data_IF_836272360512
#
_entry.id   IF_836272360512
#
_cell.length_a   1.000
_cell.length_b   1.000
_cell.length_c   1.000
_cell.angle_alpha   90.00
_cell.angle_beta   90.00
_cell.angle_gamma   90.00
#
_symmetry.space_group_name_H-M   'P 1'
#
loop_
_entity.id
_entity.type
_entity.pdbx_description
1 polymer ?
#
# COMPACT_ATOMS: atom_id res chain seq x y z
N UNK A 1 12.10 -23.71 12.83
CA UNK A 1 10.90 -23.53 11.78
C UNK A 1 10.24 -22.49 12.73
N UNK A 2 10.46 -21.44 13.60
CA UNK A 2 9.56 -20.53 14.32
C UNK A 2 9.70 -19.20 13.88
N UNK A 3 10.84 -19.03 12.71
CA UNK A 3 10.62 -17.75 12.07
C UNK A 3 10.21 -17.61 10.69
N UNK A 4 9.50 -18.68 10.74
CA UNK A 4 8.75 -18.53 8.81
C UNK A 4 7.17 -17.72 9.42
N UNK A 5 6.79 -18.14 10.33
CA UNK A 5 5.42 -17.95 10.19
C UNK A 5 5.45 -15.92 10.76
N UNK A 6 6.28 -15.27 11.29
CA UNK A 6 6.15 -13.56 10.84
C UNK A 6 6.15 -12.91 9.70
N UNK A 7 7.20 -13.43 9.14
CA UNK A 7 7.10 -13.24 7.47
C UNK A 7 5.91 -13.64 6.92
N UNK A 8 5.06 -14.57 6.99
CA UNK A 8 3.86 -14.91 6.19
C UNK A 8 2.80 -13.99 6.93
N UNK A 9 2.69 -13.65 8.04
CA UNK A 9 1.65 -13.04 8.52
C UNK A 9 1.68 -11.46 7.74
N UNK A 10 2.97 -11.31 8.09
CA UNK A 10 3.36 -9.57 7.55
C UNK A 10 2.97 -9.73 5.77
N UNK A 11 3.63 -10.84 5.04
CA UNK A 11 2.97 -10.91 3.79
C UNK A 11 1.39 -10.80 3.68
N UNK A 12 1.18 -11.82 4.28
CA UNK A 12 -0.76 -11.66 4.33
C UNK A 12 -1.18 -10.64 4.49
N UNK A 13 -0.67 -10.11 5.83
CA UNK A 13 -1.17 -8.38 6.02
C UNK A 13 -0.77 -7.17 4.94
N UNK A 14 0.49 -7.95 3.99
CA UNK A 14 0.64 -6.94 3.02
C UNK A 14 -0.63 -7.12 1.75
N UNK A 15 -0.99 -7.74 1.36
CA UNK A 15 -2.50 -7.94 0.45
C UNK A 15 -3.89 -7.49 1.20
N UNK A 16 -3.67 -6.58 2.44
CA UNK A 16 -4.91 -6.11 2.81
C UNK A 16 -5.28 -4.36 1.86
N UNK A 17 -4.17 -3.78 1.17
CA UNK A 17 -5.07 -2.59 0.56
C UNK A 17 -5.30 -3.18 -0.60
N UNK A 18 -5.55 -4.33 -1.25
CA UNK A 18 -6.55 -5.28 -2.61
C UNK A 18 -7.56 -4.98 -2.09
N UNK A 19 -7.51 -5.28 -1.13
CA UNK A 19 -9.55 -5.18 -0.14
C UNK A 19 -10.07 -3.81 0.07
N UNK A 20 -9.44 -3.01 0.45
CA UNK A 20 -9.43 -1.73 1.31
C UNK A 20 -9.64 -0.98 -0.57
N UNK A 21 -8.97 -1.03 -1.15
CA UNK A 21 -8.93 -0.75 -2.39
C UNK A 21 -9.86 -0.99 -3.31
N UNK A 22 -10.64 -2.62 -3.46
CA UNK A 22 -11.97 -2.92 -4.18
C UNK A 22 -13.06 -2.77 -2.95
N UNK A 23 -13.18 -2.40 -2.18
CA UNK A 23 -13.95 -1.58 -1.27
C UNK A 23 -14.42 -0.60 -2.00
N UNK A 24 -13.41 0.40 -1.60
CA UNK A 24 -13.77 1.62 -1.92
C UNK A 24 -13.83 2.31 -3.10
N UNK A 25 -13.05 1.28 -4.16
CA UNK A 25 -13.78 1.32 -6.00
C UNK A 25 -15.12 0.84 -5.77
N UNK A 26 -15.87 -0.43 -5.08
CA UNK A 26 -17.22 -0.56 -5.31
C UNK A 26 -18.06 0.55 -4.76
N UNK A 27 -17.70 1.18 -3.98
CA UNK A 27 -18.51 2.46 -3.18
C UNK A 27 -18.31 3.61 -4.27
N UNK A 28 -17.33 4.12 -4.56
CA UNK A 28 -17.14 4.78 -5.62
C UNK A 28 -18.06 4.37 -6.59
N UNK A 29 -18.10 3.31 -7.23
CA UNK A 29 -19.06 3.08 -8.70
C UNK A 29 -20.50 2.66 -7.94
N UNK A 30 -21.23 2.64 -6.94
CA UNK A 30 -22.08 2.14 -6.43
C UNK A 30 -22.88 4.00 -6.31
N UNK A 31 -22.06 4.50 -5.50
CA UNK A 31 -22.24 6.39 -5.18
C UNK A 31 -22.08 6.81 -5.49
N UNK A 32 -21.70 7.61 -7.27
CA UNK A 32 -20.94 8.10 -8.19
C UNK A 32 -20.93 9.61 -7.31
N UNK A 33 -22.23 10.14 -6.85
CA UNK A 33 -22.90 11.44 -6.53
C UNK A 33 -22.27 11.81 -5.51
N UNK A 34 -21.79 10.45 -4.65
CA UNK A 34 -21.50 10.97 -3.10
C UNK A 34 -20.20 11.68 -3.06
N UNK A 35 -20.11 12.72 -1.76
CA UNK A 35 -19.16 12.93 -1.07
C UNK A 35 -18.26 12.68 -0.74
N UNK A 36 -16.97 11.96 -1.03
CA UNK A 36 -15.84 10.71 -0.26
C UNK A 36 -15.16 11.58 -0.22
N UNK A 37 -14.72 11.53 1.21
CA UNK A 37 -13.50 12.53 2.25
C UNK A 37 -12.04 11.18 1.16
N UNK A 38 -12.00 11.10 0.63
CA UNK A 38 -10.58 10.64 -0.36
C UNK A 38 -9.38 10.76 0.60
N UNK A 39 -8.98 12.22 0.70
CA UNK A 39 -7.61 12.65 1.45
C UNK A 39 -7.74 12.00 3.20
N UNK A 40 -8.96 12.04 4.03
CA UNK A 40 -8.48 11.35 4.72
C UNK A 40 -8.22 9.89 5.21
N UNK A 41 -9.02 9.51 3.81
CA UNK A 41 -9.19 7.72 3.59
C UNK A 41 -7.77 7.75 3.60
N UNK A 42 -7.48 7.94 2.51
CA UNK A 42 -6.09 8.07 2.54
C UNK A 42 -5.41 8.20 3.57
N UNK A 43 -4.99 9.79 4.33
CA UNK A 43 -4.43 9.72 5.82
C UNK A 43 -4.97 8.31 6.81
N UNK A 44 -5.69 7.94 7.23
CA UNK A 44 -6.35 6.81 7.98
C UNK A 44 -5.87 5.60 7.05
N UNK A 45 -5.43 5.66 5.98
CA UNK A 45 -4.91 3.96 5.58
C UNK A 45 -3.33 3.91 5.71
N UNK A 46 -2.85 4.72 5.39
CA UNK A 46 -1.10 5.23 5.72
C UNK A 46 -0.80 4.58 7.48
N UNK A 47 -2.02 5.78 8.51
CA UNK A 47 -1.36 5.47 9.53
C UNK A 47 -1.49 3.71 9.99
N UNK A 48 -2.68 2.89 9.63
CA UNK A 48 -3.05 1.93 9.56
C UNK A 48 -2.19 0.93 9.94
N UNK A 49 -1.60 1.34 8.16
CA UNK A 49 -0.33 0.42 7.99
C UNK A 49 0.85 0.67 8.53
N UNK A 50 1.15 1.98 9.56
CA UNK A 50 2.41 2.11 9.93
C UNK A 50 1.88 1.34 11.73
N UNK A 51 0.82 1.31 12.21
CA UNK A 51 0.28 0.55 13.13
C UNK A 51 0.62 -1.00 12.75
N UNK A 52 -0.01 -1.11 12.02
CA UNK A 52 0.68 -2.80 11.48
C UNK A 52 2.11 -2.99 11.50
N UNK A 53 2.47 -2.44 10.59
CA UNK A 53 4.27 -2.78 11.36
C UNK A 53 4.62 -2.82 12.79
N UNK A 54 4.53 -1.24 13.63
CA UNK A 54 4.75 -1.27 14.66
C UNK A 54 4.22 -2.76 15.63
N UNK A 55 2.80 -2.87 15.39
CA UNK A 55 2.49 -4.53 16.43
C UNK A 55 3.25 -5.72 16.12
N UNK A 56 3.19 -5.76 14.65
CA UNK A 56 3.80 -6.83 13.81
C UNK A 56 5.19 -6.73 14.67
N UNK A 57 6.64 -5.72 14.26
CA UNK A 57 7.28 -5.71 14.80
C UNK A 57 7.62 -5.66 16.21
N UNK A 58 6.91 -5.35 16.72
CA UNK A 58 6.91 -5.23 18.44
C UNK A 58 6.68 -7.01 19.08
N UNK A 59 5.85 -7.83 18.17
CA UNK A 59 5.33 -9.06 18.94
C UNK A 59 6.85 -9.77 18.32
N UNK A 60 6.51 -9.42 16.93
CA UNK A 60 7.61 -10.44 16.44
C UNK A 60 9.22 -10.15 16.57
N UNK A 61 9.76 -9.13 17.18
CA UNK A 61 11.11 -8.66 17.04
C UNK A 61 11.73 -9.06 16.45
N UNK A 62 11.41 -8.95 14.34
CA UNK A 62 12.27 -9.09 13.31
C UNK A 62 11.67 -7.94 12.24
N UNK A 63 12.51 -7.10 12.61
CA UNK A 63 11.98 -5.45 11.98
C UNK A 63 12.65 -5.45 10.28
N UNK A 64 13.44 -6.13 10.20
CA UNK A 64 13.72 -6.14 8.71
C UNK A 64 12.85 -7.18 7.90
N UNK A 65 12.54 -8.55 8.22
CA UNK A 65 11.70 -9.16 7.89
C UNK A 65 10.61 -8.97 8.13
N UNK A 66 10.21 -8.16 8.37
CA UNK A 66 8.72 -7.83 9.02
C UNK A 66 8.38 -6.19 7.83
N UNK A 67 9.55 -5.36 7.79
CA UNK A 67 9.10 -4.49 6.83
C UNK A 67 9.28 -4.80 5.51
N UNK A 68 10.60 -5.98 4.97
CA UNK A 68 10.48 -6.18 3.99
C UNK A 68 8.81 -6.81 3.25
N UNK A 69 8.36 -8.04 4.05
CA UNK A 69 7.27 -8.91 3.85
C UNK A 69 6.20 -8.17 3.32
N UNK A 70 6.13 -6.94 4.59
CA UNK A 70 4.87 -6.50 4.51
C UNK A 70 4.99 -5.38 3.19
N UNK A 71 5.56 -4.93 2.45
CA UNK A 71 5.97 -3.88 1.57
C UNK A 71 6.07 -4.64 0.31
N UNK A 72 6.54 -6.29 0.35
CA UNK A 72 6.73 -6.85 -0.92
C UNK A 72 5.48 -6.80 -1.97
N UNK A 73 4.64 -6.81 -1.37
CA UNK A 73 3.38 -6.44 -2.81
C UNK A 73 3.47 -5.46 -3.29
N UNK A 74 3.38 -4.27 -2.49
CA UNK A 74 3.21 -3.05 -2.53
C UNK A 74 4.31 -2.99 -3.94
N UNK A 75 5.62 -3.33 -3.87
CA UNK A 75 6.99 -3.38 -4.38
C UNK A 75 6.30 -4.09 -5.85
N UNK A 76 5.94 -5.43 -5.74
CA UNK A 76 5.57 -6.12 -6.99
C UNK A 76 4.69 -5.22 -7.61
N UNK A 77 3.30 -4.85 -7.09
CA UNK A 77 2.27 -4.34 -7.53
C UNK A 77 2.86 -2.80 -8.58
N UNK A 78 3.88 -2.23 -7.65
CA UNK A 78 4.10 -1.07 -8.49
C UNK A 78 4.86 -1.17 -9.72
N UNK A 79 5.85 -2.08 -9.80
CA UNK A 79 6.21 -2.93 -10.95
C UNK A 79 5.50 -3.41 -12.31
N UNK A 80 4.45 -4.00 -11.83
CA UNK A 80 3.33 -4.21 -12.51
C UNK A 80 2.40 -2.95 -13.31
N UNK A 81 2.41 -2.03 -12.56
CA UNK A 81 1.54 -0.83 -13.10
C UNK A 81 2.93 0.03 -14.16
N UNK A 82 3.95 0.18 -13.38
CA UNK A 82 5.36 0.49 -14.14
C UNK A 82 5.12 -0.12 -15.75
N UNK A 83 5.44 -1.37 -15.43
CA UNK A 83 5.60 -2.01 -16.87
C UNK A 83 4.18 -1.63 -18.22
N UNK A 84 2.58 -1.47 -17.93
CA UNK A 84 1.68 -1.45 -17.98
C UNK A 84 1.88 -0.08 -19.05
N UNK A 85 2.75 0.90 -18.02
CA UNK A 85 2.58 2.65 -18.45
C UNK A 85 3.35 2.58 -19.34
N UNK A 86 4.90 2.16 -18.71
CA UNK A 86 6.17 2.49 -19.43
C UNK A 86 6.50 2.29 -20.90
N UNK A 87 5.82 0.70 -20.10
CA UNK A 87 6.73 -0.43 -21.39
C UNK A 87 5.48 -0.60 -22.86
N UNK A 88 4.36 -0.79 -21.74
CA UNK A 88 3.21 -1.27 -22.90
C UNK A 88 2.07 -0.22 -23.23
N UNK A 89 2.13 1.25 -22.32
CA UNK A 89 1.76 2.43 -22.95
C UNK A 89 0.29 2.18 -22.45
N UNK A 90 -0.27 1.14 -22.27
CA UNK A 90 -1.62 0.89 -21.43
C UNK A 90 -1.81 0.30 -20.32
N UNK A 91 -2.82 0.03 -20.00
CA UNK A 91 -3.43 -0.51 -18.64
C UNK A 91 -3.83 -1.78 -19.12
N UNK A 92 -3.93 -2.84 -18.37
CA UNK A 92 -4.50 -4.16 -18.93
C UNK A 92 -6.06 -3.98 -17.95
N UNK A 93 -7.04 -4.52 -19.16
CA UNK A 93 -8.79 -4.34 -18.87
C UNK A 93 -8.70 -6.00 -17.94
N UNK A 94 -7.69 -6.85 -18.40
CA UNK A 94 -7.96 -8.57 -17.67
C UNK A 94 -7.76 -8.34 -16.02
N UNK A 95 -7.92 -9.44 -15.04
CA UNK A 95 -8.00 -9.67 -13.81
C UNK A 95 -6.59 -8.82 -13.20
N UNK A 96 -5.63 -9.22 -13.86
CA UNK A 96 -4.03 -8.85 -13.18
C UNK A 96 -4.22 -7.27 -13.22
N UNK A 97 -4.60 -6.78 -14.55
CA UNK A 97 -4.72 -5.26 -14.62
C UNK A 97 -5.41 -4.55 -13.47
N UNK A 98 -6.40 -5.01 -13.25
CA UNK A 98 -7.15 -4.47 -12.15
C UNK A 98 -7.23 -4.86 -11.22
N UNK A 99 -6.48 -5.77 -10.47
CA UNK A 99 -6.60 -5.80 -9.59
C UNK A 99 -4.84 -5.03 -9.13
N UNK A 100 -3.66 -4.83 -9.87
CA UNK A 100 -2.57 -4.01 -9.64
C UNK A 100 -3.26 -2.40 -9.93
N UNK A 101 -4.66 -2.26 -10.26
CA UNK A 101 -4.39 -0.94 -9.96
C UNK A 101 -5.41 -0.68 -8.96
N UNK A 102 -6.43 -1.60 -8.37
CA UNK A 102 -7.01 -1.49 -6.67
C UNK A 102 -6.06 -1.18 -5.98
N UNK A 103 -4.67 -1.61 -5.96
CA UNK A 103 -3.81 -2.09 -5.16
C UNK A 103 -3.75 -0.68 -4.12
N UNK A 104 -3.78 0.89 -4.66
CA UNK A 104 -2.99 1.93 -4.50
C UNK A 104 -4.23 2.52 -4.58
N UNK A 105 -5.65 2.30 -4.52
CA UNK A 105 -6.68 3.29 -4.36
C UNK A 105 -6.79 3.88 -2.92
N UNK A 106 -6.71 3.32 -2.19
CA UNK A 106 -7.19 3.65 -0.71
C UNK A 106 -5.88 4.89 -0.67
N UNK A 107 -4.87 5.36 -0.66
CA UNK A 107 -3.84 6.34 -0.64
C UNK A 107 -3.47 7.22 -2.05
N UNK A 108 -4.22 6.48 -2.79
CA UNK A 108 -4.19 7.42 -4.20
C UNK A 108 -3.85 9.04 -4.62
N UNK A 109 -4.87 9.16 -3.69
CA UNK A 109 -5.44 11.11 -3.24
C UNK A 109 -4.01 11.62 -2.77
N UNK A 110 -3.21 10.92 -2.02
CA UNK A 110 -2.21 11.69 -1.38
C UNK A 110 -1.26 11.52 -2.69
N UNK A 111 -0.70 10.27 -2.90
CA UNK A 111 0.29 10.43 -4.57
C UNK A 111 -0.46 11.24 -5.53
N UNK A 112 -1.81 11.21 -5.82
CA UNK A 112 -1.98 12.47 -6.79
C UNK A 112 -1.61 13.55 -6.44
N UNK A 113 -1.99 13.89 -5.40
CA UNK A 113 -1.83 15.04 -4.62
C UNK A 113 -0.19 15.94 -4.57
N UNK A 114 1.11 14.66 -4.53
CA UNK A 114 1.62 14.79 -4.23
C UNK A 114 2.49 15.26 -5.75
N UNK A 115 1.73 14.69 -6.57
CA UNK A 115 2.48 14.22 -7.86
C UNK A 115 1.73 15.22 -8.85
N UNK A 116 0.92 16.31 -8.47
CA UNK A 116 0.12 16.76 -8.86
C UNK A 116 1.21 17.57 -10.75
N UNK A 117 2.18 18.01 -10.59
CA UNK A 117 2.82 17.64 -11.54
C UNK A 117 2.93 16.84 -13.00
N UNK A 118 2.82 15.44 -12.47
CA UNK A 118 2.54 14.50 -13.54
C UNK A 118 1.16 14.15 -13.68
N UNK A 119 1.64 13.19 -14.95
CA UNK A 119 0.33 13.02 -15.45
C UNK A 119 -0.09 11.17 -15.86
N UNK A 120 1.24 11.07 -14.68
CA UNK A 120 1.71 9.38 -14.96
C UNK A 120 1.12 8.76 -13.39
N UNK A 121 0.33 7.65 -13.73
CA UNK A 121 -0.45 7.12 -12.69
C UNK A 121 0.65 6.03 -12.06
N UNK A 122 1.69 6.07 -12.89
CA UNK A 122 2.93 5.10 -12.13
C UNK A 122 3.73 6.11 -11.11
N UNK A 123 3.98 7.20 -12.08
CA UNK A 123 4.64 8.16 -10.37
C UNK A 123 3.81 8.32 -9.22
N UNK A 124 2.69 8.48 -9.60
CA UNK A 124 1.32 8.62 -8.21
C UNK A 124 1.72 7.75 -7.04
N UNK A 125 1.69 6.07 -7.84
CA UNK A 125 1.86 5.47 -7.39
C UNK A 125 3.10 4.99 -6.52
N UNK A 126 4.29 4.89 -7.47
CA UNK A 126 5.59 5.26 -6.61
C UNK A 126 5.30 6.49 -5.71
N UNK A 127 5.03 7.26 -5.70
CA UNK A 127 4.57 7.99 -4.20
C UNK A 127 4.41 7.30 -3.16
N UNK A 128 2.88 6.83 -3.45
CA UNK A 128 2.40 5.87 -2.85
C UNK A 128 3.14 5.02 -2.15
N UNK A 129 3.56 4.15 -3.14
CA UNK A 129 4.92 2.80 -2.33
C UNK A 129 5.48 3.92 -1.91
N UNK A 130 6.24 5.13 -1.62
CA UNK A 130 7.33 5.70 -0.99
C UNK A 130 6.72 6.17 0.69
N UNK A 131 5.41 6.56 0.26
CA UNK A 131 4.59 6.90 1.31
C UNK A 131 4.33 5.73 2.25
N UNK A 132 3.87 4.54 1.89
CA UNK A 132 3.51 3.24 2.78
C UNK A 132 5.36 2.56 3.57
N UNK A 133 6.26 2.44 2.48
CA UNK A 133 7.67 2.24 3.11
C UNK A 133 8.09 3.58 4.20
N UNK A 134 7.78 4.85 4.25
CA UNK A 134 8.54 5.48 5.31
C UNK A 134 7.54 5.42 6.11
N UNK A 135 6.22 5.31 5.93
CA UNK A 135 5.62 4.77 7.60
C UNK A 135 5.60 3.67 8.05
N UNK A 136 5.66 2.47 7.26
CA UNK A 136 5.91 1.44 8.37
C UNK A 136 7.38 0.82 8.67
N UNK A 137 8.21 1.62 8.07
CA UNK A 137 9.61 1.83 8.62
C UNK A 137 9.71 3.22 10.01
N UNK A 138 8.90 3.50 9.88
CA UNK A 138 8.91 4.56 11.06
C UNK A 138 8.43 3.27 12.19
N UNK A 139 6.68 2.96 11.95
CA UNK A 139 6.27 1.85 12.24
C UNK A 139 7.09 0.91 13.27
N UNK A 140 8.14 0.54 12.36
CA UNK A 140 9.25 -0.75 12.78
C UNK A 140 10.03 -0.21 14.12
N UNK A 141 10.52 1.15 13.39
CA UNK A 141 11.70 1.60 14.06
C UNK A 141 11.08 2.53 15.33
N UNK A 142 10.23 2.82 15.66
CA UNK A 142 9.24 3.29 16.88
C UNK A 142 9.09 1.77 17.75
N UNK A 143 8.71 0.86 17.60
CA UNK A 143 8.59 -0.69 17.99
C UNK A 143 9.83 -1.01 18.50
N UNK A 144 10.83 -0.90 17.79
CA UNK A 144 12.10 -1.15 19.01
C UNK A 144 12.62 -0.09 20.04
N UNK A 145 12.12 1.01 20.04
CA UNK A 145 12.01 1.82 21.39
C UNK A 145 11.47 1.54 22.56
N UNK A 146 10.36 0.84 22.36
CA UNK A 146 9.25 0.25 23.32
C UNK A 146 9.93 -1.39 23.49
N UNK A 147 10.70 -1.97 22.88
CA UNK A 147 11.22 -3.14 23.47
C UNK A 147 12.45 -3.25 24.24
N UNK A 148 12.95 -1.86 24.24
CA UNK A 148 14.03 -1.80 25.52
C UNK A 148 13.58 -1.51 26.65
#
# INVERSE_FOLDING_TARGET
MKKKYPVMIAFAFGALPFLAGGIQNWYMLAYADSAFPYGLISLAALLVWGCIAFFLDKHYRMTRAIFISLNLIAAFDLLLVGIQELAFHAYWANGIGVWSQLFYVPISNLGFSLTSWSHSVFTAYAACFVLMAAVSFAGCKLSEKFQK
#
